data_IF_745044931144
#
_entry.id   IF_745044931144
#
_cell.length_a   1.000
_cell.length_b   1.000
_cell.length_c   1.000
_cell.angle_alpha   90.00
_cell.angle_beta   90.00
_cell.angle_gamma   90.00
#
_symmetry.space_group_name_H-M   'P 1'
#
loop_
_entity.id
_entity.type
_entity.pdbx_description
1 polymer ?
#
# COMPACT_ATOMS: atom_id res chain seq x y z
N UNK A 1 -2.76 1.33 0.45
CA UNK A 1 -2.99 1.79 -0.84
C UNK A 1 -3.38 0.14 -1.10
N UNK A 2 -4.69 0.70 -2.09
CA UNK A 2 -5.33 -0.68 -2.35
C UNK A 2 -5.68 -0.67 -4.33
N UNK A 3 -5.27 -1.52 -4.94
CA UNK A 3 -5.51 -1.39 -6.01
C UNK A 3 -5.89 -2.92 -6.83
N UNK A 4 -6.47 -3.09 -7.84
CA UNK A 4 -6.98 -4.29 -8.12
C UNK A 4 -6.32 -4.34 -9.40
N UNK A 5 -5.96 -5.73 -9.51
CA UNK A 5 -5.10 -5.64 -11.13
C UNK A 5 -5.19 -7.35 -11.76
N UNK A 6 -6.44 -8.21 -10.89
CA UNK A 6 -6.63 -9.03 -11.34
C UNK A 6 -7.41 -9.40 -12.81
N UNK A 7 -6.98 -9.89 -13.65
CA UNK A 7 -7.53 -10.46 -14.96
C UNK A 7 -8.26 -11.55 -15.12
N UNK A 8 -8.61 -11.85 -14.43
CA UNK A 8 -10.21 -12.96 -14.15
C UNK A 8 -9.46 -14.56 -15.01
N UNK A 9 -10.36 -14.38 -16.10
CA UNK A 9 -9.76 -15.74 -16.77
C UNK A 9 -8.55 -16.11 -17.07
N UNK A 10 -7.67 -15.11 -16.90
CA UNK A 10 -6.36 -15.35 -17.54
C UNK A 10 -4.84 -15.24 -16.08
N UNK A 11 -5.28 -14.49 -15.34
CA UNK A 11 -4.32 -14.45 -14.11
C UNK A 11 -4.71 -13.42 -12.87
N UNK A 12 -4.28 -13.56 -11.40
CA UNK A 12 -4.47 -12.86 -10.66
C UNK A 12 -3.10 -12.16 -10.41
N UNK A 13 -2.42 -10.52 -10.14
CA UNK A 13 -1.90 -9.87 -9.34
C UNK A 13 -1.86 -9.42 -8.25
N UNK A 14 -2.79 -8.86 -7.97
CA UNK A 14 -3.38 -8.46 -6.71
C UNK A 14 -4.89 -8.68 -6.49
N UNK A 15 -5.19 -9.68 -6.46
CA UNK A 15 -6.81 -9.72 -5.64
C UNK A 15 -7.79 -8.45 -5.02
N UNK A 16 -8.90 -8.24 -5.19
CA UNK A 16 -9.98 -7.39 -3.95
C UNK A 16 -9.25 -7.85 -2.80
N UNK A 17 -9.19 -6.35 -1.85
CA UNK A 17 -8.22 -6.65 -0.56
C UNK A 17 -7.66 -5.77 0.04
N UNK A 18 -8.22 -4.94 0.63
CA UNK A 18 -7.84 -3.41 1.33
C UNK A 18 -7.63 -3.74 2.90
N UNK A 19 -6.78 -3.34 3.68
CA UNK A 19 -6.78 -3.09 4.51
C UNK A 19 -7.26 -1.94 5.58
N UNK A 20 -7.40 -2.21 6.95
CA UNK A 20 -8.15 -1.08 7.89
C UNK A 20 -6.91 -1.21 9.25
N UNK A 21 -6.24 0.16 9.38
CA UNK A 21 -5.73 -0.06 10.59
C UNK A 21 -6.18 0.82 11.69
N UNK A 22 -6.98 0.71 12.80
CA UNK A 22 -7.27 1.96 14.03
C UNK A 22 -6.35 1.50 15.26
N UNK A 23 -6.05 2.61 15.25
CA UNK A 23 -5.54 3.20 16.66
C UNK A 23 -6.42 3.62 17.82
N UNK A 24 -7.23 3.39 19.52
CA UNK A 24 -8.05 3.71 19.97
C UNK A 24 -7.46 4.43 21.20
N UNK A 25 -7.64 5.96 21.17
CA UNK A 25 -6.55 6.73 22.18
C UNK A 25 -7.56 7.03 23.51
N UNK A 26 -7.36 6.83 25.03
CA UNK A 26 -8.06 7.60 25.59
C UNK A 26 -7.75 8.81 26.18
N UNK A 27 -8.41 9.51 26.10
CA UNK A 27 -7.57 10.66 26.42
C UNK A 27 -7.31 11.27 27.90
N UNK A 28 -6.30 11.91 28.39
CA UNK A 28 -5.99 11.85 29.91
C UNK A 28 -4.84 13.23 29.58
N UNK A 29 -4.46 13.44 31.15
CA UNK A 29 -3.29 14.22 31.37
C UNK A 29 -2.13 13.22 30.45
N UNK A 30 -2.27 11.72 30.44
CA UNK A 30 -0.69 11.13 29.85
C UNK A 30 -2.20 10.41 28.56
N UNK A 31 -2.22 10.60 27.17
CA UNK A 31 -2.97 9.85 26.44
C UNK A 31 -2.08 8.04 26.75
N UNK A 32 -3.42 7.56 26.41
CA UNK A 32 -3.32 6.22 26.38
C UNK A 32 -3.86 5.23 25.38
N UNK A 33 -2.98 4.41 24.36
CA UNK A 33 -3.45 3.27 23.69
C UNK A 33 -4.22 2.58 24.34
N UNK A 34 -5.65 2.29 24.19
CA UNK A 34 -6.45 0.98 24.47
C UNK A 34 -6.71 -0.20 23.50
N UNK A 35 -5.94 -1.20 24.08
CA UNK A 35 -6.08 -2.91 23.49
C UNK A 35 -7.46 -3.72 23.91
N UNK A 36 -7.88 -3.63 25.48
CA UNK A 36 -8.79 -4.07 26.06
C UNK A 36 -10.04 -3.72 26.50
N UNK A 37 -10.97 -4.51 26.27
CA UNK A 37 -12.26 -4.45 27.08
C UNK A 37 -12.78 -3.48 25.75
N UNK A 38 -12.64 -3.52 24.44
CA UNK A 38 -13.67 -2.93 23.54
C UNK A 38 -13.37 -3.94 22.00
N UNK A 39 -14.50 -3.76 22.04
CA UNK A 39 -14.57 -4.67 20.18
C UNK A 39 -14.49 -2.64 19.33
N UNK A 40 -13.92 -2.54 18.38
CA UNK A 40 -14.15 -2.00 17.15
C UNK A 40 -14.76 -3.03 15.83
N UNK A 41 -15.50 -2.21 15.37
CA UNK A 41 -16.24 -2.54 13.96
C UNK A 41 -15.58 -1.64 13.36
N UNK A 42 -16.04 -2.28 11.61
CA UNK A 42 -16.13 -1.06 10.28
C UNK A 42 -17.02 -1.86 9.83
N UNK A 43 -17.67 -0.53 8.82
CA UNK A 43 -18.59 -0.95 8.14
C UNK A 43 -18.05 0.12 6.88
N UNK A 44 -18.62 -0.76 5.32
CA UNK A 44 -18.69 0.72 4.45
C UNK A 44 -20.25 1.12 4.83
N UNK A 45 -20.01 2.51 4.11
CA UNK A 45 -21.12 3.42 3.76
C UNK A 45 -22.24 2.93 2.65
N UNK A 46 -23.71 3.11 2.27
CA UNK A 46 -24.60 2.43 2.07
C UNK A 46 -24.52 2.46 0.62
N UNK A 47 -23.98 1.58 -0.58
CA UNK A 47 -23.53 1.92 -1.78
C UNK A 47 -22.62 1.43 -2.24
N UNK A 48 -21.93 0.53 -1.30
CA UNK A 48 -20.66 -0.06 -1.64
C UNK A 48 -20.74 -1.65 -1.07
N UNK A 49 -21.57 -1.97 -0.61
CA UNK A 49 -21.77 -3.71 -0.19
C UNK A 49 -21.38 -4.47 -1.32
N UNK A 50 -21.45 -4.58 -1.94
CA UNK A 50 -21.70 -5.50 -3.18
C UNK A 50 -20.79 -5.62 -4.11
N UNK A 51 -19.05 -5.80 -3.80
CA UNK A 51 -18.31 -5.38 -5.02
C UNK A 51 -17.92 -6.72 -6.05
N UNK A 52 -18.55 -7.85 -5.48
CA UNK A 52 -18.49 -8.97 -6.32
C UNK A 52 -19.15 -9.05 -7.52
N UNK A 53 -20.27 -7.80 -7.62
CA UNK A 53 -20.96 -7.12 -8.94
C UNK A 53 -19.74 -6.71 -9.85
N UNK A 54 -19.08 -6.44 -9.39
CA UNK A 54 -17.97 -5.54 -10.38
C UNK A 54 -16.72 -6.20 -10.27
N UNK A 55 -16.52 -7.35 -10.24
CA UNK A 55 -15.11 -8.38 -10.16
C UNK A 55 -15.23 -9.36 -10.70
N UNK A 56 -14.73 -10.45 -11.60
CA UNK A 56 -14.96 -11.90 -12.09
C UNK A 56 -14.14 -12.73 -11.25
N UNK A 57 -13.68 -11.85 -9.92
CA UNK A 57 -12.50 -12.40 -9.04
C UNK A 57 -13.43 -13.47 -8.52
N UNK A 58 -14.65 -13.51 -7.73
CA UNK A 58 -15.22 -14.54 -7.24
C UNK A 58 -15.22 -16.03 -7.82
N UNK A 59 -15.85 -15.57 -9.45
CA UNK A 59 -15.68 -16.68 -10.15
C UNK A 59 -14.73 -17.47 -10.57
N UNK A 60 -13.79 -17.32 -10.03
CA UNK A 60 -12.29 -17.46 -10.92
C UNK A 60 -11.06 -17.98 -9.32
N UNK A 61 -11.87 -17.48 -8.11
CA UNK A 61 -10.71 -17.74 -6.90
C UNK A 61 -10.40 -19.36 -6.88
N UNK A 62 -11.23 -19.77 -6.95
CA UNK A 62 -11.37 -21.10 -6.67
C UNK A 62 -9.67 -21.82 -7.29
N UNK A 63 -9.48 -21.16 -8.54
CA UNK A 63 -8.72 -21.63 -9.52
C UNK A 63 -7.32 -21.32 -9.44
N UNK A 64 -7.05 -20.32 -7.87
CA UNK A 64 -5.94 -19.48 -7.97
C UNK A 64 -6.02 -20.00 -6.13
N UNK A 65 -6.73 -20.09 -5.16
CA UNK A 65 -6.36 -20.37 -4.35
C UNK A 65 -7.05 -21.17 -3.67
N UNK A 66 -7.10 -22.58 -3.97
CA UNK A 66 -7.80 -23.61 -3.74
C UNK A 66 -8.87 -23.37 -2.84
N UNK A 67 -9.82 -22.16 -2.57
CA UNK A 67 -11.10 -21.75 -1.98
C UNK A 67 -11.64 -21.21 -2.95
N UNK A 68 -12.98 -21.02 -2.88
CA UNK A 68 -13.86 -19.83 -2.97
C UNK A 68 -14.64 -19.27 -2.26
N UNK A 69 -14.11 -17.90 -1.64
CA UNK A 69 -14.69 -17.29 -0.84
C UNK A 69 -16.18 -16.98 -1.94
N UNK A 70 -16.97 -16.23 -0.46
CA UNK A 70 -18.70 -16.27 -0.44
C UNK A 70 -18.62 -14.59 -1.50
N UNK A 71 -19.30 -14.33 -2.16
CA UNK A 71 -19.27 -13.15 -2.82
C UNK A 71 -19.61 -12.20 -1.59
N UNK A 72 -18.90 -10.91 -2.21
CA UNK A 72 -18.83 -9.99 -1.51
C UNK A 72 -17.53 -10.33 0.04
N UNK A 73 -16.96 -11.46 0.11
CA UNK A 73 -15.56 -11.82 1.25
C UNK A 73 -14.54 -12.17 0.45
N UNK A 74 -13.28 -11.15 1.31
CA UNK A 74 -12.10 -11.40 0.39
C UNK A 74 -11.72 -12.82 1.12
N UNK A 75 -10.42 -12.69 0.36
CA UNK A 75 -9.90 -14.56 0.87
C UNK A 75 -9.50 -14.60 2.15
N UNK A 76 -9.06 -13.51 2.99
CA UNK A 76 -8.68 -13.47 4.84
C UNK A 76 -10.20 -13.70 5.52
N UNK A 77 -11.41 -13.86 4.70
CA UNK A 77 -12.82 -13.70 5.28
C UNK A 77 -13.32 -12.59 5.71
N UNK A 78 -12.52 -11.73 5.59
CA UNK A 78 -13.24 -10.03 6.05
C UNK A 78 -14.38 -9.76 4.67
N UNK A 79 -15.75 -9.13 5.16
CA UNK A 79 -16.65 -8.16 4.16
C UNK A 79 -16.13 -6.73 3.89
N UNK A 80 -17.33 -6.27 3.65
CA UNK A 80 -17.45 -4.83 3.70
C UNK A 80 -17.76 -4.20 4.76
N UNK A 81 -17.85 -5.06 6.06
CA UNK A 81 -18.26 -4.78 7.34
C UNK A 81 -17.65 -6.26 8.56
N UNK A 82 -17.03 -5.87 9.46
CA UNK A 82 -16.57 -6.66 10.49
C UNK A 82 -16.27 -6.34 11.80
N UNK A 83 -15.23 -7.15 12.22
CA UNK A 83 -14.36 -6.47 13.13
C UNK A 83 -12.83 -6.46 12.78
N UNK A 84 -12.12 -5.50 13.91
CA UNK A 84 -10.98 -5.62 13.80
C UNK A 84 -10.29 -6.61 14.96
N UNK A 85 -9.18 -7.14 14.73
CA UNK A 85 -8.27 -7.92 15.33
C UNK A 85 -7.10 -6.99 16.07
N UNK A 86 -7.05 -7.10 16.89
CA UNK A 86 -5.52 -6.30 17.87
C UNK A 86 -4.55 -7.49 17.10
N UNK A 87 -3.50 -6.75 17.35
CA UNK A 87 -2.14 -7.09 16.49
C UNK A 87 -1.25 -5.94 17.48
N UNK A 88 -0.55 -7.44 18.53
CA UNK A 88 0.54 -6.60 19.46
C UNK A 88 1.76 -6.19 18.96
N UNK A 89 2.02 -6.87 18.07
CA UNK A 89 3.49 -5.99 17.01
C UNK A 89 3.01 -4.77 16.25
N UNK A 90 2.16 -4.39 16.05
CA UNK A 90 1.47 -3.05 15.60
C UNK A 90 1.27 -2.23 16.34
N UNK A 91 0.55 -2.95 17.77
CA UNK A 91 -0.17 -1.78 18.75
C UNK A 91 -1.49 -1.48 18.39
N UNK A 92 -2.01 -1.95 17.29
CA UNK A 92 -3.08 -1.82 16.93
C UNK A 92 -4.07 -1.99 16.17
N UNK A 93 -5.26 -2.11 16.68
CA UNK A 93 -6.55 -3.09 15.74
C UNK A 93 -6.15 -2.84 14.13
N UNK A 94 -6.27 -4.06 13.05
CA UNK A 94 -6.27 -4.15 12.15
C UNK A 94 -7.30 -5.25 11.48
N UNK A 95 -8.02 -4.61 10.33
CA UNK A 95 -8.58 -5.92 9.64
C UNK A 95 -8.40 -5.88 8.13
N UNK A 96 -7.73 -7.02 7.54
CA UNK A 96 -7.13 -6.93 6.46
C UNK A 96 -7.86 -7.85 5.23
N UNK A 97 -7.76 -7.80 4.24
CA UNK A 97 -8.29 -8.57 2.92
C UNK A 97 -9.96 -7.60 2.90
N UNK A 98 -10.05 -6.78 3.00
CA UNK A 98 -11.39 -5.94 2.83
C UNK A 98 -11.65 -6.05 1.72
N UNK A 99 -12.70 -6.84 0.68
CA UNK A 99 -13.41 -6.84 -0.21
C UNK A 99 -13.78 -5.15 -0.89
N UNK A 100 -13.06 -4.18 -1.88
CA UNK A 100 -13.24 -3.37 -1.85
C UNK A 100 -13.03 -2.83 -3.21
N UNK A 101 -13.73 -2.18 -4.24
CA UNK A 101 -13.75 -1.36 -5.35
C UNK A 101 -13.91 -0.19 -5.66
N UNK A 102 -13.55 0.17 -6.64
CA UNK A 102 -13.82 1.63 -7.04
C UNK A 102 -15.17 1.82 -7.68
N UNK A 103 -16.26 1.27 -7.56
CA UNK A 103 -17.46 1.11 -7.96
C UNK A 103 -19.06 1.03 -7.14
N UNK A 104 -19.36 1.99 -7.27
CA UNK A 104 -20.88 1.95 -5.86
C UNK A 104 -21.95 0.65 -6.66
N UNK A 105 -22.69 -0.05 -5.55
CA UNK A 105 -23.23 -1.29 -5.99
C UNK A 105 -24.00 -1.47 -7.71
N UNK A 106 -24.58 -0.08 -7.54
CA UNK A 106 -25.06 0.28 -9.32
C UNK A 106 -23.74 0.91 -10.46
N UNK A 107 -22.33 0.61 -10.25
CA UNK A 107 -21.88 0.40 -11.19
C UNK A 107 -20.99 1.90 -10.86
N UNK A 108 -21.39 3.11 -10.74
CA UNK A 108 -21.15 4.40 -10.85
C UNK A 108 -19.38 4.33 -9.91
N UNK A 109 -18.49 4.75 -11.24
CA UNK A 109 -17.33 4.77 -10.56
C UNK A 109 -17.27 5.88 -9.58
N UNK A 110 -16.72 5.47 -8.51
CA UNK A 110 -16.40 6.79 -7.32
C UNK A 110 -15.06 5.42 -6.51
N UNK A 111 -13.72 5.67 -6.82
CA UNK A 111 -12.52 5.41 -5.96
C UNK A 111 -12.44 5.40 -4.45
N UNK A 112 -13.10 6.22 -3.83
CA UNK A 112 -13.21 6.46 -2.29
C UNK A 112 -14.42 5.87 -1.57
N UNK A 113 -14.68 4.73 -1.46
CA UNK A 113 -15.51 4.25 -0.87
C UNK A 113 -15.18 4.59 1.21
N UNK A 114 -15.95 5.21 1.18
CA UNK A 114 -16.18 5.41 2.74
C UNK A 114 -16.51 4.19 3.64
N UNK A 115 -15.50 4.45 5.44
CA UNK A 115 -15.98 3.45 6.35
C UNK A 115 -16.68 4.06 7.35
N UNK A 116 -16.96 3.63 8.23
CA UNK A 116 -17.48 4.07 9.65
C UNK A 116 -17.06 3.21 10.63
N UNK A 117 -15.95 3.70 11.21
CA UNK A 117 -15.60 2.74 12.49
C UNK A 117 -15.93 3.00 13.66
N UNK A 118 -16.46 1.91 14.60
CA UNK A 118 -16.71 2.15 15.77
C UNK A 118 -16.23 1.60 16.74
N UNK A 119 -15.95 1.71 17.64
CA UNK A 119 -15.57 1.50 18.89
C UNK A 119 -16.18 1.67 20.29
N UNK A 120 -16.53 0.02 20.73
CA UNK A 120 -17.21 -0.57 21.77
C UNK A 120 -16.96 -1.11 23.03
N UNK A 121 -17.43 -0.34 23.96
CA UNK A 121 -17.27 -1.12 25.57
C UNK A 121 -17.89 -2.73 25.05
N UNK A 122 -16.66 -3.25 25.56
CA UNK A 122 -17.20 -4.90 24.84
C UNK A 122 -18.01 -5.39 26.35
N UNK A 123 -18.60 -5.25 27.19
CA UNK A 123 -19.22 -5.56 28.03
C UNK A 123 -21.02 -5.25 28.41
N UNK A 124 -20.65 -3.25 27.99
CA UNK A 124 -22.34 -2.69 27.95
C UNK A 124 -22.79 -2.71 26.60
N UNK A 125 -21.50 -2.90 25.28
CA UNK A 125 -22.44 -2.55 23.50
C UNK A 125 -22.08 -1.09 23.95
N UNK A 126 -21.93 -0.30 24.92
CA UNK A 126 -22.02 1.62 24.88
C UNK A 126 -21.06 2.30 23.63
N UNK A 127 -21.21 3.21 22.55
CA UNK A 127 -20.49 3.48 21.88
C UNK A 127 -19.36 4.25 22.64
N UNK A 128 -18.28 3.87 22.49
CA UNK A 128 -17.23 4.58 23.22
C UNK A 128 -16.77 5.87 22.17
N UNK A 129 -16.25 5.60 20.65
CA UNK A 129 -15.73 6.53 20.07
C UNK A 129 -16.04 6.07 18.25
N UNK A 130 -16.28 7.07 17.10
CA UNK A 130 -16.96 6.76 16.49
C UNK A 130 -16.08 8.12 15.47
N UNK A 131 -15.71 7.18 13.82
CA UNK A 131 -14.47 7.75 13.02
C UNK A 131 -15.05 7.31 11.68
N UNK A 132 -14.93 8.24 10.92
CA UNK A 132 -15.13 7.90 9.16
C UNK A 132 -13.93 7.59 8.86
N UNK A 133 -13.23 6.96 7.73
CA UNK A 133 -12.39 7.14 7.07
C UNK A 133 -12.48 6.61 5.74
N UNK A 134 -11.46 6.64 4.85
CA UNK A 134 -11.90 6.03 3.03
C UNK A 134 -10.46 4.83 2.95
N UNK A 135 -10.93 3.97 2.06
CA UNK A 135 -9.99 3.26 1.62
C UNK A 135 -9.89 3.41 -0.08
N UNK A 136 -8.71 3.88 -0.45
CA UNK A 136 -9.10 4.49 -1.78
C UNK A 136 -8.37 3.48 -2.82
N UNK A 137 -9.02 2.93 -3.79
CA UNK A 137 -9.17 2.26 -4.58
C UNK A 137 -8.77 2.47 -5.93
N UNK A 138 -7.79 1.78 -7.02
CA UNK A 138 -7.96 1.76 -8.13
C UNK A 138 -7.82 0.70 -8.95
N UNK A 139 -8.36 0.46 -10.02
CA UNK A 139 -8.40 -0.41 -11.16
C UNK A 139 -7.18 0.07 -12.23
N UNK A 140 -6.37 1.31 -12.47
CA UNK A 140 -5.42 1.67 -13.21
C UNK A 140 -4.21 1.18 -13.07
N UNK A 141 -3.58 -0.07 -13.47
CA UNK A 141 -2.64 -0.77 -13.69
C UNK A 141 -1.87 -0.30 -15.39
N UNK A 142 -0.53 0.19 -15.49
CA UNK A 142 -0.28 0.70 -17.10
C UNK A 142 -0.26 -0.07 -17.58
N UNK A 143 -0.02 -1.48 -17.34
CA UNK A 143 0.35 -2.62 -18.18
C UNK A 143 0.10 -2.45 -19.66
N UNK A 144 -1.42 -1.57 -20.02
CA UNK A 144 -1.65 -1.84 -21.45
C UNK A 144 -0.72 -0.37 -21.86
N UNK A 145 -0.34 -0.13 -21.68
CA UNK A 145 0.97 1.13 -21.90
C UNK A 145 1.83 0.17 -23.32
N UNK A 146 2.32 -0.75 -22.78
CA UNK A 146 3.40 -1.26 -24.02
C UNK A 146 2.65 -2.79 -24.11
N UNK A 147 1.64 -3.26 -22.96
CA UNK A 147 1.01 -4.91 -23.89
C UNK A 147 -0.37 -4.33 -24.79
N UNK A 148 -0.82 -3.32 -24.70
CA UNK A 148 -1.79 -3.02 -25.35
C UNK A 148 -3.11 -3.17 -24.83
N UNK A 149 -4.66 -3.05 -25.80
CA UNK A 149 -5.99 -3.10 -24.82
C UNK A 149 -6.29 -1.73 -24.23
N UNK A 150 -8.01 -1.80 -23.92
CA UNK A 150 -8.67 -0.63 -23.75
C UNK A 150 -8.10 -0.74 -21.82
N UNK A 151 -8.57 0.24 -21.47
CA UNK A 151 -8.84 0.66 -19.79
C UNK A 151 -10.29 -0.18 -19.83
N UNK A 152 -9.87 -0.66 -18.51
CA UNK A 152 -11.05 -1.53 -17.68
C UNK A 152 -11.44 -1.02 -16.71
N UNK A 153 -12.43 -0.14 -16.73
CA UNK A 153 -12.27 1.11 -15.69
C UNK A 153 -13.60 1.62 -15.49
N UNK A 154 -14.77 1.30 -16.24
CA UNK A 154 -15.89 1.45 -15.96
C UNK A 154 -17.13 0.68 -15.58
N UNK A 155 -17.22 -0.50 -15.42
CA UNK A 155 -17.86 -1.43 -14.57
C UNK A 155 -17.37 -2.55 -13.59
N UNK A 156 -16.04 -3.09 -14.80
CA UNK A 156 -15.50 -4.15 -14.16
C UNK A 156 -14.12 -3.72 -13.72
N UNK A 157 -13.63 -4.02 -12.59
CA UNK A 157 -12.16 -3.87 -12.18
C UNK A 157 -11.19 -4.78 -12.97
N UNK A 158 -9.89 -4.46 -13.12
CA UNK A 158 -8.98 -5.36 -13.65
C UNK A 158 -8.71 -4.94 -14.82
N UNK A 159 -7.56 -5.57 -15.71
CA UNK A 159 -6.88 -5.62 -16.96
C UNK A 159 -7.54 -6.09 -18.20
N UNK A 160 -7.44 -5.13 -19.11
CA UNK A 160 -8.47 -6.02 -20.54
C UNK A 160 -7.76 -7.25 -21.02
N UNK A 161 -8.63 -8.01 -21.36
CA UNK A 161 -8.66 -9.62 -21.99
C UNK A 161 -6.96 -9.81 -23.21
N UNK A 162 -7.23 -8.33 -24.08
CA UNK A 162 -6.04 -8.50 -25.07
C UNK A 162 -4.85 -8.09 -23.68
N UNK A 163 -4.85 -7.14 -23.19
CA UNK A 163 -3.48 -6.57 -22.28
C UNK A 163 -3.38 -8.20 -21.79
N UNK A 164 -3.91 -8.66 -20.83
CA UNK A 164 -4.01 -10.13 -20.00
C UNK A 164 -2.92 -11.15 -21.22
N UNK A 165 -3.57 -11.18 -22.13
CA UNK A 165 -3.29 -12.34 -23.40
C UNK A 165 -1.84 -11.95 -23.71
N UNK A 166 -1.50 -10.91 -24.00
CA UNK A 166 -0.05 -10.41 -24.96
C UNK A 166 0.81 -10.29 -23.40
N UNK A 167 0.35 -10.36 -22.28
CA UNK A 167 1.22 -10.37 -20.77
C UNK A 167 1.87 -11.98 -21.24
N UNK A 168 0.88 -12.74 -21.09
CA UNK A 168 0.52 -14.24 -20.89
C UNK A 168 1.68 -14.82 -22.17
N UNK A 169 1.76 -14.21 -23.51
CA UNK A 169 2.06 -14.91 -24.67
C UNK A 169 3.60 -14.36 -24.41
N UNK A 170 4.05 -13.59 -23.86
CA UNK A 170 5.14 -12.97 -23.93
C UNK A 170 5.63 -13.82 -22.91
N UNK A 171 5.51 -13.74 -21.32
CA UNK A 171 5.93 -15.06 -20.54
C UNK A 171 6.03 -15.98 -21.11
N UNK A 172 5.36 -16.99 -21.69
CA UNK A 172 5.19 -17.94 -22.26
C UNK A 172 6.39 -18.40 -22.85
N UNK A 173 6.63 -17.38 -24.14
CA UNK A 173 7.57 -17.33 -25.21
C UNK A 173 9.29 -17.32 -24.31
N UNK A 174 8.99 -16.04 -23.44
CA UNK A 174 10.58 -16.31 -22.74
C UNK A 174 10.60 -16.78 -21.61
N UNK A 175 9.81 -17.66 -21.17
CA UNK A 175 10.52 -18.55 -19.91
C UNK A 175 9.79 -20.15 -20.71
N UNK A 176 9.23 -20.70 -21.50
CA UNK A 176 8.83 -21.73 -22.03
C UNK A 176 7.58 -22.66 -21.62
N UNK A 177 7.08 -21.52 -20.59
CA UNK A 177 5.82 -21.72 -20.13
C UNK A 177 4.55 -21.80 -20.85
N UNK A 178 3.23 -22.21 -20.22
CA UNK A 178 2.27 -23.20 -21.07
C UNK A 178 1.05 -22.18 -20.13
N UNK A 179 1.34 -20.99 -19.64
CA UNK A 179 0.28 -19.89 -19.17
C UNK A 179 -0.82 -19.78 -19.72
N UNK A 180 -0.36 -18.98 -21.06
CA UNK A 180 -1.69 -18.63 -21.75
C UNK A 180 -2.76 -19.70 -22.31
N UNK A 181 -2.22 -20.96 -22.48
CA UNK A 181 -3.09 -22.45 -23.04
C UNK A 181 -3.60 -22.81 -21.80
N UNK A 182 -3.41 -22.90 -20.90
CA UNK A 182 -3.62 -23.43 -19.29
C UNK A 182 -4.84 -21.85 -19.14
N UNK A 183 -4.62 -21.02 -19.20
CA UNK A 183 -6.08 -20.11 -18.90
C UNK A 183 -7.01 -20.12 -20.19
N UNK A 184 -6.66 -20.28 -21.38
CA UNK A 184 -7.85 -20.94 -21.94
C UNK A 184 -8.42 -22.05 -22.29
N UNK A 185 -7.98 -23.11 -21.24
CA UNK A 185 -8.85 -24.10 -21.24
C UNK A 185 -9.65 -24.04 -19.24
N UNK A 186 -9.75 -22.56 -18.77
CA UNK A 186 -10.07 -22.43 -18.02
C UNK A 186 -9.32 -22.90 -16.58
N UNK A 187 -7.87 -22.71 -17.16
CA UNK A 187 -7.02 -23.60 -15.73
C UNK A 187 -5.82 -22.22 -15.42
N UNK A 188 -6.18 -21.25 -15.56
CA UNK A 188 -5.27 -19.70 -15.33
C UNK A 188 -4.51 -20.01 -14.08
N UNK A 189 -2.91 -19.73 -13.82
CA UNK A 189 -2.21 -19.72 -12.66
C UNK A 189 -2.48 -18.27 -11.94
N UNK A 190 -2.06 -18.24 -10.59
CA UNK A 190 -2.08 -17.19 -9.62
C UNK A 190 0.21 -17.08 -10.28
N UNK A 191 0.37 -15.93 -10.47
CA UNK A 191 1.35 -15.44 -10.48
C UNK A 191 2.29 -16.33 -9.38
N UNK A 192 1.85 -15.73 -8.15
CA UNK A 192 2.60 -16.03 -7.01
C UNK A 192 2.67 -17.45 -6.50
N UNK A 193 2.19 -18.63 -7.46
CA UNK A 193 2.69 -19.82 -7.09
C UNK A 193 3.60 -20.11 -7.55
N UNK A 194 4.59 -19.41 -8.37
CA UNK A 194 6.03 -19.61 -8.78
C UNK A 194 6.97 -18.60 -8.46
N UNK A 195 6.20 -17.34 -7.89
CA UNK A 195 7.19 -16.06 -7.55
C UNK A 195 6.64 -15.41 -6.05
N UNK A 196 7.37 -15.61 -5.26
CA UNK A 196 7.19 -15.49 -3.87
C UNK A 196 6.66 -13.72 -3.58
N UNK A 197 5.89 -13.77 -3.15
CA UNK A 197 4.78 -12.11 -2.47
C UNK A 197 4.97 -12.11 -1.22
N UNK A 198 5.77 -11.56 -0.13
CA UNK A 198 5.29 -11.34 0.92
C UNK A 198 3.70 -10.31 1.27
N UNK A 199 3.30 -9.76 0.03
CA UNK A 199 1.98 -8.87 0.04
C UNK A 199 0.66 -10.07 0.31
N UNK A 200 0.71 -10.93 -0.07
CA UNK A 200 -0.30 -12.34 0.23
C UNK A 200 0.06 -13.57 1.12
N UNK A 201 1.63 -13.50 1.84
CA UNK A 201 2.02 -14.59 2.16
C UNK A 201 2.09 -15.42 1.75
N UNK A 202 2.95 -15.28 -0.15
CA UNK A 202 2.66 -16.30 -1.00
C UNK A 202 4.67 -16.69 -0.78
N UNK A 203 4.79 -17.96 -0.82
CA UNK A 203 6.22 -18.71 -0.60
C UNK A 203 6.57 -19.19 -2.06
N UNK A 204 5.76 -19.23 -3.19
CA UNK A 204 6.30 -19.59 -4.68
C UNK A 204 7.35 -20.29 -4.69
N UNK A 205 8.13 -20.52 -5.59
CA UNK A 205 8.90 -21.14 -5.86
C UNK A 205 10.81 -20.67 -5.75
N UNK A 206 11.28 -20.78 -4.57
CA UNK A 206 12.40 -20.47 -4.67
C UNK A 206 13.46 -20.47 -5.01
N UNK A 207 13.81 -21.06 -6.28
CA UNK A 207 14.88 -20.71 -7.35
C UNK A 207 14.20 -19.46 -8.62
N UNK A 208 13.23 -18.86 -8.38
CA UNK A 208 12.12 -18.02 -9.31
C UNK A 208 12.39 -16.62 -8.31
N UNK A 209 12.65 -15.74 -9.12
CA UNK A 209 12.82 -14.37 -8.38
C UNK A 209 11.58 -13.66 -7.41
N UNK A 210 11.19 -13.52 -6.55
CA UNK A 210 10.04 -12.64 -6.16
C UNK A 210 9.14 -11.60 -6.97
N UNK A 211 8.21 -11.44 -7.15
CA UNK A 211 6.95 -11.34 -8.22
C UNK A 211 7.37 -9.27 -8.32
N UNK A 212 7.64 -8.90 -7.52
CA UNK A 212 8.01 -7.55 -7.20
C UNK A 212 9.46 -7.77 -8.05
N UNK A 213 10.21 -8.27 -7.43
CA UNK A 213 12.29 -8.41 -8.21
C UNK A 213 11.62 -8.71 -9.53
N UNK A 214 10.85 -9.77 -9.98
CA UNK A 214 10.81 -10.28 -11.32
C UNK A 214 10.25 -9.06 -12.22
N UNK A 215 9.15 -8.24 -12.13
CA UNK A 215 7.84 -7.17 -12.75
C UNK A 215 9.55 -6.55 -12.86
N UNK A 216 9.87 -5.52 -11.81
CA UNK A 216 11.10 -4.24 -12.00
C UNK A 216 12.24 -4.59 -12.07
N UNK A 217 12.91 -5.67 -12.09
CA UNK A 217 14.00 -6.18 -12.89
C UNK A 217 14.10 -6.17 -14.05
N UNK A 218 12.99 -7.46 -15.07
CA UNK A 218 12.54 -7.26 -16.36
C UNK A 218 12.49 -6.05 -17.00
N UNK A 219 11.43 -5.05 -16.28
CA UNK A 219 11.36 -4.01 -17.21
C UNK A 219 12.42 -2.56 -17.29
N UNK A 220 13.02 -2.83 -16.21
CA UNK A 220 14.17 -1.68 -16.06
C UNK A 220 14.89 -1.74 -17.25
N UNK A 221 15.33 -3.14 -17.79
CA UNK A 221 15.76 -3.43 -18.88
C UNK A 221 15.02 -2.30 -20.56
N UNK A 222 13.89 -2.38 -20.44
CA UNK A 222 13.38 -1.60 -21.83
C UNK A 222 12.36 -0.50 -21.35
N UNK A 223 12.69 -0.27 -20.50
CA UNK A 223 11.76 1.08 -20.31
C UNK A 223 12.77 2.56 -20.37
N UNK A 224 12.78 3.16 -21.31
CA UNK A 224 13.55 3.61 -21.91
C UNK A 224 13.51 5.59 -21.09
N UNK A 225 12.57 5.49 -21.03
CA UNK A 225 11.74 6.72 -19.72
C UNK A 225 12.80 6.68 -18.38
N UNK A 226 12.65 8.08 -18.35
CA UNK A 226 13.98 8.20 -17.12
C UNK A 226 13.20 9.22 -15.76
N UNK A 227 13.44 9.05 -14.43
CA UNK A 227 12.97 10.25 -13.04
C UNK A 227 11.74 9.24 -12.56
N UNK A 228 10.52 9.73 -12.92
CA UNK A 228 9.55 9.45 -11.97
C UNK A 228 8.69 9.31 -12.97
N UNK A 229 8.58 9.47 -14.20
CA UNK A 229 7.56 8.93 -15.27
C UNK A 229 8.02 7.92 -15.53
N UNK A 230 8.92 6.82 -15.62
CA UNK A 230 9.16 5.62 -15.65
C UNK A 230 8.21 4.72 -14.66
N UNK A 231 7.90 5.36 -13.34
CA UNK A 231 6.91 4.70 -12.49
C UNK A 231 5.96 4.67 -12.82
N UNK A 232 5.05 6.13 -13.28
CA UNK A 232 4.25 6.17 -14.12
C UNK A 232 4.04 5.43 -15.16
N UNK A 233 4.61 4.76 -15.46
CA UNK A 233 3.57 4.02 -17.32
C UNK A 233 2.96 2.75 -16.66
N UNK A 234 3.49 2.41 -15.23
CA UNK A 234 2.34 1.16 -14.84
C UNK A 234 1.90 1.82 -13.65
N UNK A 235 2.46 2.45 -12.65
CA UNK A 235 1.20 2.62 -11.42
C UNK A 235 0.86 3.97 -11.82
N UNK A 236 -0.54 3.62 -10.86
CA UNK A 236 -1.43 4.62 -10.92
C UNK A 236 -1.15 6.17 -11.12
N UNK A 237 -0.31 6.55 -11.84
CA UNK A 237 -0.10 8.43 -12.21
C UNK A 237 0.25 8.68 -13.55
N UNK A 238 -0.28 7.83 -14.57
CA UNK A 238 -0.78 8.30 -15.78
C UNK A 238 -1.12 9.21 -16.67
N UNK A 239 -0.93 10.37 -17.25
CA UNK A 239 -1.83 11.27 -17.66
C UNK A 239 -2.73 10.83 -18.16
N UNK A 240 -3.35 9.72 -18.84
CA UNK A 240 -4.33 9.64 -19.13
C UNK A 240 -5.50 8.73 -18.51
N UNK A 241 -5.16 8.75 -16.98
CA UNK A 241 -5.72 7.54 -15.81
C UNK A 241 -6.40 8.72 -15.26
N UNK A 242 -7.67 8.58 -14.43
CA UNK A 242 -8.29 9.01 -13.62
C UNK A 242 -7.74 9.07 -12.16
N UNK A 243 -6.89 8.00 -11.82
CA UNK A 243 -6.42 8.16 -10.27
C UNK A 243 -4.74 8.59 -10.41
N UNK A 244 -4.40 8.90 -9.44
CA UNK A 244 -2.61 9.71 -9.34
C UNK A 244 -2.31 9.06 -8.04
N UNK A 245 -1.01 8.58 -7.90
CA UNK A 245 -0.08 7.93 -6.91
C UNK A 245 0.47 9.25 -5.76
N UNK A 246 1.08 9.42 -6.64
CA UNK A 246 1.98 10.86 -6.14
C UNK A 246 1.31 12.49 -5.79
N UNK A 247 0.88 12.63 -4.47
CA UNK A 247 0.07 14.18 -4.56
C UNK A 247 0.48 14.09 -2.95
N UNK A 248 -0.20 15.39 -2.73
CA UNK A 248 -0.07 15.92 -1.01
C UNK A 248 1.36 16.81 -1.24
N UNK A 249 1.49 16.90 0.43
CA UNK A 249 2.96 17.68 0.63
C UNK A 249 4.31 17.19 -0.01
N UNK A 250 4.48 16.15 -0.16
CA UNK A 250 5.64 15.80 -0.62
C UNK A 250 5.73 16.71 -1.90
N UNK A 251 4.71 15.75 -2.57
CA UNK A 251 4.49 16.03 -3.91
C UNK A 251 4.93 17.84 -4.46
N UNK A 252 3.94 18.48 -3.58
CA UNK A 252 4.05 19.72 -3.61
C UNK A 252 5.45 20.78 -3.63
N UNK A 253 5.96 20.38 -2.71
CA UNK A 253 7.50 20.75 -2.50
C UNK A 253 8.49 19.88 -3.42
N UNK A 254 7.60 19.43 -4.46
CA UNK A 254 8.54 18.82 -5.42
C UNK A 254 9.68 17.30 -5.08
N UNK A 255 9.39 16.67 -4.20
CA UNK A 255 9.66 15.51 -4.19
C UNK A 255 8.45 14.20 -5.50
N UNK A 256 8.89 13.27 -5.84
CA UNK A 256 8.71 12.27 -6.59
C UNK A 256 9.16 11.22 -6.10
N UNK A 257 8.67 10.01 -7.02
CA UNK A 257 8.93 8.52 -6.54
C UNK A 257 10.75 8.32 -6.43
N UNK A 258 11.60 9.10 -7.08
CA UNK A 258 12.73 8.77 -7.58
C UNK A 258 13.36 9.27 -6.10
N UNK A 259 12.78 10.39 -5.24
CA UNK A 259 13.92 10.70 -4.12
C UNK A 259 13.57 9.87 -2.75
N UNK A 260 12.54 8.53 -3.08
CA UNK A 260 12.22 7.40 -2.12
C UNK A 260 12.60 6.43 -2.35
N UNK A 261 12.82 6.10 -3.48
CA UNK A 261 12.39 4.91 -4.67
C UNK A 261 14.12 4.42 -5.26
N UNK A 262 14.37 5.51 -5.76
CA UNK A 262 15.56 5.62 -6.56
C UNK A 262 15.14 5.74 -7.98
N UNK A 263 15.83 5.69 -8.80
CA UNK A 263 15.86 5.42 -10.11
C UNK A 263 14.65 4.30 -10.53
N UNK A 264 14.41 4.16 -11.99
CA UNK A 264 13.72 2.49 -11.74
C UNK A 264 14.95 1.56 -12.17
N UNK A 265 16.06 1.79 -12.55
CA UNK A 265 17.47 1.30 -12.13
C UNK A 265 17.76 0.51 -10.79
N UNK A 266 18.11 2.19 -10.32
CA UNK A 266 17.99 2.28 -8.79
C UNK A 266 17.07 1.27 -8.32
N UNK A 267 15.87 0.80 -7.91
CA UNK A 267 14.75 0.13 -7.90
C UNK A 267 14.56 -1.07 -7.85
N UNK A 268 15.25 -1.44 -9.20
CA UNK A 268 15.26 -2.79 -10.01
C UNK A 268 16.84 -3.42 -9.06
N UNK A 269 18.09 -2.65 -9.08
CA UNK A 269 19.17 -2.89 -8.50
C UNK A 269 19.24 -3.47 -7.27
N UNK A 270 18.35 -2.39 -6.46
CA UNK A 270 18.18 -3.08 -4.79
C UNK A 270 17.53 -4.25 -4.33
N UNK A 271 16.05 -4.79 -5.44
CA UNK A 271 15.77 -5.90 -5.80
C UNK A 271 16.64 -6.82 -5.53
N UNK A 272 17.25 -6.76 -7.38
CA UNK A 272 17.93 -8.22 -7.67
C UNK A 272 19.06 -7.89 -6.85
N UNK A 273 20.21 -7.26 -5.99
CA UNK A 273 20.76 -7.55 -5.33
C UNK A 273 20.70 -8.30 -4.05
N UNK A 274 19.34 -8.33 -3.54
CA UNK A 274 18.91 -9.11 -2.64
C UNK A 274 18.23 -10.77 -2.58
N UNK A 275 18.71 -10.86 -4.16
CA UNK A 275 18.36 -11.87 -4.96
C UNK A 275 19.56 -12.71 -5.48
N UNK A 276 20.95 -11.90 -5.10
CA UNK A 276 22.14 -12.52 -5.14
C UNK A 276 22.52 -13.87 -5.31
N UNK A 277 22.68 -14.37 -6.41
CA UNK A 277 22.98 -16.04 -6.16
C UNK A 277 21.89 -16.98 -7.42
N UNK A 278 20.72 -16.24 -6.85
CA UNK A 278 19.94 -16.68 -8.10
C UNK A 278 20.32 -16.36 -10.04
N UNK A 279 20.42 -17.48 -11.17
CA UNK A 279 20.74 -17.25 -12.25
C UNK A 279 20.28 -15.75 -12.85
N UNK A 280 19.15 -15.38 -12.66
CA UNK A 280 17.85 -14.92 -13.09
C UNK A 280 18.37 -13.43 -12.85
N UNK A 281 18.39 -13.35 -11.51
CA UNK A 281 18.99 -11.85 -10.63
C UNK A 281 20.43 -11.31 -11.76
N UNK A 282 21.54 -12.45 -11.43
CA UNK A 282 22.89 -12.24 -11.98
C UNK A 282 22.50 -11.85 -13.90
N UNK A 283 21.58 -12.31 -14.22
CA UNK A 283 21.39 -12.45 -15.65
C UNK A 283 20.52 -10.73 -16.12
N UNK A 284 19.69 -10.16 -15.03
CA UNK A 284 18.89 -8.72 -14.98
C UNK A 284 19.91 -7.97 -14.52
N UNK A 285 20.55 -8.11 -13.40
CA UNK A 285 21.13 -7.23 -12.79
C UNK A 285 22.63 -6.45 -13.96
N UNK A 286 22.81 -7.39 -14.51
CA UNK A 286 24.39 -6.94 -15.34
C UNK A 286 24.47 -5.96 -16.63
N UNK A 287 22.94 -5.49 -17.59
CA UNK A 287 22.59 -4.79 -18.41
C UNK A 287 22.14 -3.49 -17.33
N UNK A 288 21.74 -3.29 -15.98
CA UNK A 288 21.26 -1.78 -15.25
C UNK A 288 22.61 -1.56 -15.07
N UNK A 289 22.47 -0.06 -14.62
CA UNK A 289 23.61 1.10 -14.56
C UNK A 289 23.09 2.11 -13.60
N UNK A 290 23.36 2.27 -12.41
CA UNK A 290 23.14 2.59 -11.25
C UNK A 290 22.83 4.62 -11.64
N UNK A 291 22.24 5.10 -10.93
CA UNK A 291 22.02 6.22 -11.27
C UNK A 291 22.25 7.44 -9.99
N UNK A 292 22.02 6.52 -8.17
CA UNK A 292 21.99 7.82 -7.71
C UNK A 292 23.01 7.57 -7.08
N UNK A 293 24.22 6.39 -7.23
CA UNK A 293 25.27 6.10 -6.45
C UNK A 293 26.36 5.49 -8.06
N UNK A 294 27.54 5.26 -7.66
CA UNK A 294 28.69 5.05 -8.42
C UNK A 294 28.59 3.64 -9.02
N UNK A 295 28.30 3.19 -7.99
CA UNK A 295 28.58 1.34 -8.71
C UNK A 295 27.31 0.79 -8.47
N UNK A 296 26.90 -0.27 -8.65
CA UNK A 296 25.69 -1.07 -8.56
C UNK A 296 26.48 -1.97 -6.62
N UNK A 297 27.47 -1.81 -6.58
CA UNK A 297 27.80 -2.59 -4.99
C UNK A 297 27.02 -1.44 -4.08
N UNK A 298 26.99 -0.32 -4.39
CA UNK A 298 26.91 0.66 -3.31
C UNK A 298 25.15 0.48 -2.94
N UNK A 299 24.12 0.05 -4.34
CA UNK A 299 23.25 0.36 -3.71
C UNK A 299 22.65 -1.06 -2.25
N UNK A 300 22.16 -0.88 -1.56
CA UNK A 300 22.03 -1.56 -0.30
C UNK A 300 20.87 -2.49 -0.99
N UNK A 301 20.54 -4.14 -1.06
CA UNK A 301 19.75 -5.18 -1.30
C UNK A 301 18.88 -4.67 -0.52
N UNK A 302 17.71 -4.57 -1.01
CA UNK A 302 16.18 -4.80 -0.24
C UNK A 302 14.99 -5.94 -0.59
N UNK A 303 14.34 -6.25 0.10
CA UNK A 303 13.27 -7.54 0.09
C UNK A 303 12.08 -6.45 -0.02
N UNK A 304 11.11 -6.85 -1.18
CA UNK A 304 10.17 -6.15 -1.51
C UNK A 304 9.22 -6.06 -0.14
N UNK A 305 8.06 -5.37 0.22
CA UNK A 305 7.54 -5.42 1.28
C UNK A 305 7.76 -5.24 2.63
N UNK A 306 9.19 -5.64 2.99
CA UNK A 306 9.31 -5.79 3.77
C UNK A 306 10.21 -4.66 4.24
N UNK A 307 11.54 -4.59 3.25
CA UNK A 307 12.47 -3.34 3.61
C UNK A 307 11.95 -1.95 2.83
N UNK A 308 11.86 -0.88 3.53
CA UNK A 308 11.02 0.29 2.55
C UNK A 308 12.20 1.72 3.31
N UNK A 309 11.81 2.66 2.62
CA UNK A 309 12.65 4.00 2.64
C UNK A 309 11.70 4.69 4.21
N UNK A 310 12.40 5.21 5.33
CA UNK A 310 11.80 5.20 6.42
C UNK A 310 11.73 7.26 6.53
N UNK A 311 10.82 7.67 7.28
CA UNK A 311 10.76 8.44 7.82
C UNK A 311 11.92 9.50 8.23
N UNK A 312 12.50 9.00 9.28
CA UNK A 312 13.60 9.57 9.31
C UNK A 312 14.81 9.49 8.89
N UNK A 313 15.17 8.81 7.43
CA UNK A 313 16.04 8.95 6.61
C UNK A 313 16.42 10.23 6.06
N UNK A 314 14.92 11.30 5.66
CA UNK A 314 14.89 12.18 5.67
C UNK A 314 14.34 13.27 6.69
N UNK A 315 13.73 12.69 7.85
CA UNK A 315 13.17 13.96 8.59
C UNK A 315 14.17 13.74 10.31
N UNK A 316 15.21 14.00 9.90
CA UNK A 316 16.02 14.08 11.07
C UNK A 316 16.05 14.74 12.09
N UNK A 317 15.97 14.16 13.55
CA UNK A 317 15.44 14.66 14.71
C UNK A 317 14.17 15.28 14.28
N UNK A 318 12.91 15.01 13.61
CA UNK A 318 11.88 15.33 13.40
C UNK A 318 11.45 16.80 12.98
N UNK A 319 13.06 17.06 12.12
CA UNK A 319 13.11 18.49 11.49
C UNK A 319 12.36 18.42 10.12
N UNK A 320 12.51 19.50 9.23
CA UNK A 320 12.39 19.35 7.97
C UNK A 320 12.94 19.38 7.28
N UNK A 321 13.81 18.48 6.30
CA UNK A 321 14.52 18.11 5.78
C UNK A 321 15.26 19.28 4.87
N UNK A 322 16.28 18.90 4.60
CA UNK A 322 17.40 19.99 4.10
C UNK A 322 16.72 20.25 2.63
N UNK A 323 16.95 21.12 1.59
CA UNK A 323 17.02 20.85 0.07
C UNK A 323 17.53 19.75 -0.67
N UNK A 324 16.27 19.04 -1.54
CA UNK A 324 16.83 18.27 -2.41
C UNK A 324 16.74 16.64 -1.58
N UNK A 325 16.40 16.36 -0.25
CA UNK A 325 16.18 15.25 1.04
C UNK A 325 15.69 14.13 -0.76
N UNK A 326 16.49 12.85 -0.10
CA UNK A 326 16.57 11.48 -0.02
C UNK A 326 16.81 10.45 0.58
N UNK A 327 15.54 9.63 0.61
CA UNK A 327 15.96 8.24 1.85
C UNK A 327 15.85 7.01 0.72
N UNK A 328 16.71 6.92 -0.83
CA UNK A 328 17.18 6.24 -1.33
C UNK A 328 18.52 5.40 -0.60
N UNK A 329 18.46 4.03 -0.61
CA UNK A 329 19.65 3.25 -0.23
C UNK A 329 20.10 3.67 1.47
N UNK A 330 18.38 3.90 1.93
CA UNK A 330 18.67 4.26 3.58
C UNK A 330 17.43 3.28 4.14
N UNK A 331 17.73 1.68 3.98
CA UNK A 331 16.26 0.80 4.32
C UNK A 331 15.82 0.75 5.20
N UNK A 332 15.03 0.78 5.79
CA UNK A 332 14.03 0.07 6.80
C UNK A 332 15.00 -1.88 7.41
N UNK A 333 14.91 -2.17 8.71
CA UNK A 333 15.50 -3.47 9.12
C UNK A 333 14.36 -4.31 8.81
N UNK A 334 13.78 -4.83 9.53
CA UNK A 334 12.31 -5.43 9.19
C UNK A 334 10.74 -5.16 9.06
N UNK A 335 9.88 -5.33 9.15
CA UNK A 335 9.08 -5.01 8.99
C UNK A 335 8.32 -3.74 10.03
N UNK A 336 8.51 -4.14 11.42
CA UNK A 336 8.77 -3.25 12.64
C UNK A 336 9.47 -1.81 12.30
N UNK A 337 10.40 -2.04 11.32
CA UNK A 337 11.23 -0.45 11.43
C UNK A 337 10.56 0.17 9.85
N UNK A 338 9.22 -0.35 9.22
CA UNK A 338 9.05 0.40 7.81
C UNK A 338 7.98 1.52 8.52
N UNK A 339 7.90 2.75 7.80
CA UNK A 339 7.29 3.73 8.41
C UNK A 339 5.89 3.71 8.45
N UNK A 340 5.05 2.79 8.11
CA UNK A 340 3.42 2.41 8.71
C UNK A 340 3.67 1.68 10.12
N UNK A 341 4.98 0.98 10.50
CA UNK A 341 5.04 0.78 11.74
C UNK A 341 5.89 1.29 13.02
N UNK A 342 6.64 2.09 12.21
CA UNK A 342 7.60 3.04 12.93
C UNK A 342 6.83 3.74 13.88
N UNK A 343 7.06 3.61 15.14
CA UNK A 343 6.75 4.45 16.43
C UNK A 343 7.40 5.42 16.66
N UNK A 344 6.53 6.59 16.98
CA UNK A 344 6.58 7.50 17.30
C UNK A 344 6.21 7.93 19.09
N UNK A 345 7.04 8.98 19.78
CA UNK A 345 6.05 9.34 21.19
C UNK A 345 5.99 8.31 21.91
N UNK A 346 6.03 8.05 23.09
CA UNK A 346 6.42 6.71 23.62
C UNK A 346 6.67 5.78 23.44
N UNK A 347 6.96 5.90 22.11
CA UNK A 347 6.75 4.56 21.22
C UNK A 347 5.36 3.58 20.93
N UNK A 348 4.65 4.07 21.19
CA UNK A 348 3.36 3.65 20.89
C UNK A 348 2.63 4.12 19.79
N UNK A 349 2.97 5.36 19.49
CA UNK A 349 2.41 5.93 18.33
C UNK A 349 2.99 5.65 16.79
N UNK A 350 2.21 5.46 15.45
CA UNK A 350 3.00 5.42 14.77
C UNK A 350 2.74 6.61 13.80
N UNK A 351 3.90 7.29 13.02
CA UNK A 351 3.62 8.29 12.13
C UNK A 351 2.55 8.41 11.23
N UNK A 352 2.06 7.57 10.23
CA UNK A 352 1.55 7.33 9.58
C UNK A 352 0.06 7.14 10.55
N UNK A 353 -0.58 7.43 12.00
CA UNK A 353 -1.53 7.82 13.02
C UNK A 353 -1.90 9.12 12.60
N UNK A 354 -0.84 9.94 12.68
CA UNK A 354 -1.41 11.38 12.70
C UNK A 354 -1.39 11.71 11.21
N UNK A 355 -0.16 12.00 10.50
CA UNK A 355 0.43 11.91 9.29
C UNK A 355 -0.24 11.37 8.15
N UNK A 356 -0.89 10.62 8.45
CA UNK A 356 -1.43 9.72 6.99
C UNK A 356 -0.53 9.27 5.90
N UNK A 357 -1.54 8.73 4.97
CA UNK A 357 -0.30 7.90 4.03
C UNK A 357 0.52 9.18 3.38
N UNK A 358 1.85 8.62 3.03
CA UNK A 358 3.32 9.23 2.41
C UNK A 358 2.90 9.81 1.25
N UNK A 359 1.75 8.40 0.06
CA UNK A 359 1.38 9.35 -1.19
C UNK A 359 0.46 10.02 -1.60
N UNK A 360 -0.26 9.88 -0.56
CA UNK A 360 -1.86 10.68 -0.79
C UNK A 360 -2.31 9.87 -1.99
N UNK A 361 -2.42 9.01 -2.02
CA UNK A 361 -3.11 8.38 -3.37
C UNK A 361 -4.44 9.10 -3.78
N UNK A 362 -5.04 8.20 -4.64
CA UNK A 362 -6.48 8.02 -5.40
C UNK A 362 -7.66 9.26 -5.07
N UNK A 363 -7.95 9.30 -5.64
CA UNK A 363 -7.99 9.86 -6.91
C UNK A 363 -7.06 10.93 -7.22
N UNK A 364 -7.02 11.92 -8.42
CA UNK A 364 -6.49 13.23 -8.00
C UNK A 364 -7.06 14.14 -7.48
N UNK A 365 -8.24 14.12 -7.38
CA UNK A 365 -9.36 14.75 -5.95
C UNK A 365 -9.80 13.94 -5.48
N UNK A 366 -9.84 14.23 -4.06
CA UNK A 366 -10.28 13.78 -3.30
C UNK A 366 -11.61 14.43 -2.83
N UNK A 367 -13.14 14.21 -2.87
CA UNK A 367 -14.14 15.23 -2.14
C UNK A 367 -13.89 15.54 -1.04
N UNK A 368 -13.51 14.67 0.03
CA UNK A 368 -13.14 15.51 1.42
C UNK A 368 -11.83 15.75 1.98
N UNK A 369 -10.73 15.57 1.09
CA UNK A 369 -9.62 16.57 1.49
C UNK A 369 -8.57 16.07 -0.05
N UNK A 370 -8.67 17.23 -0.71
CA UNK A 370 -7.84 17.36 -1.98
C UNK A 370 -6.09 16.79 -1.92
N UNK A 371 -5.62 16.41 -0.99
CA UNK A 371 -4.10 16.73 -0.37
C UNK A 371 -3.72 15.22 0.30
N UNK A 372 -4.85 15.07 0.95
CA UNK A 372 -4.61 13.71 1.83
C UNK A 372 -5.55 12.80 1.54
N UNK A 373 -5.90 11.66 2.05
CA UNK A 373 -6.70 10.78 2.13
C UNK A 373 -7.01 10.26 3.15
N UNK A 374 -6.41 10.53 4.28
CA UNK A 374 -6.95 10.85 5.73
C UNK A 374 -7.37 11.68 6.09
N UNK A 375 -9.18 11.62 6.62
CA UNK A 375 -10.19 12.42 7.26
C UNK A 375 -9.94 12.57 8.55
N UNK A 376 -9.27 12.25 9.72
CA UNK A 376 -9.26 12.34 11.22
C UNK A 376 -9.24 13.30 11.17
N UNK A 377 -7.89 14.35 10.79
CA UNK A 377 -7.75 15.95 10.93
C UNK A 377 -9.01 16.89 10.86
N UNK A 378 -9.53 16.52 9.34
CA UNK A 378 -10.74 17.41 9.38
C UNK A 378 -11.96 17.12 9.98
N UNK A 379 -12.54 15.65 10.54
CA UNK A 379 -13.03 15.29 11.86
C UNK A 379 -12.65 15.95 12.69
N UNK A 380 -11.55 15.78 13.15
CA UNK A 380 -11.22 16.00 14.94
C UNK A 380 -10.60 17.39 15.41
N UNK A 381 -9.27 18.00 14.11
CA UNK A 381 -8.92 19.20 14.10
C UNK A 381 -9.97 20.41 13.54
N UNK A 382 -10.46 19.92 12.46
CA UNK A 382 -11.07 20.74 11.20
C UNK A 382 -9.99 21.56 10.48
N UNK A 383 -8.81 20.86 10.52
CA UNK A 383 -7.75 21.29 9.47
C UNK A 383 -7.06 20.38 8.58
N UNK A 384 -6.92 20.23 7.46
CA UNK A 384 -5.88 19.27 6.49
C UNK A 384 -4.59 18.46 7.08
N UNK A 385 -4.37 19.53 8.18
CA UNK A 385 -2.93 19.18 8.91
C UNK A 385 -2.88 17.91 9.57
N UNK A 386 -1.86 17.28 10.22
CA UNK A 386 -1.10 16.15 10.84
C UNK A 386 -2.14 16.52 12.16
N UNK A 387 -2.83 15.47 12.84
CA UNK A 387 -3.37 15.32 14.22
C UNK A 387 -2.62 16.13 14.95
N UNK A 388 -2.87 16.76 16.18
CA UNK A 388 -2.15 17.75 16.85
C UNK A 388 -1.17 19.11 16.34
N UNK A 389 -1.35 19.01 14.91
CA UNK A 389 -0.86 20.44 14.45
C UNK A 389 -1.60 21.59 14.88
N UNK A 390 -1.06 22.89 14.77
CA UNK A 390 -1.60 24.02 15.16
C UNK A 390 -2.10 24.07 16.64
N UNK A 391 -1.70 23.10 17.62
CA UNK A 391 -2.05 23.27 18.84
C UNK A 391 -3.03 22.42 19.23
N UNK A 392 -3.68 21.27 18.23
CA UNK A 392 -4.81 20.90 18.51
C UNK A 392 -4.09 19.72 19.36
N UNK A 393 -3.56 20.00 20.79
CA UNK A 393 -3.25 18.73 21.53
C UNK A 393 -4.65 17.97 22.22
N UNK A 394 -5.60 18.83 22.67
CA UNK A 394 -6.94 18.56 23.15
C UNK A 394 -7.32 16.97 22.62
N UNK A 395 -7.04 17.38 21.34
CA UNK A 395 -7.86 16.05 20.61
C UNK A 395 -7.39 14.04 21.24
N UNK A 396 -5.85 14.55 22.08
CA UNK A 396 -5.55 13.27 23.07
C UNK A 396 -5.59 13.59 23.90
N UNK A 397 -5.22 14.98 24.77
CA UNK A 397 -4.83 15.54 25.60
C UNK A 397 -6.18 16.19 26.69
N UNK A 398 -6.39 16.46 27.95
CA UNK A 398 -7.75 16.96 28.81
C UNK A 398 -7.15 18.17 28.44
N UNK A 399 -5.99 18.62 28.85
CA UNK A 399 -5.54 20.16 28.96
C UNK A 399 -4.81 20.44 28.04
N UNK A 400 -4.55 21.60 27.47
CA UNK A 400 -3.85 22.27 25.98
C UNK A 400 -2.23 22.15 26.36
N UNK A 401 -1.42 21.44 26.14
CA UNK A 401 0.04 21.44 26.36
C UNK A 401 0.56 22.42 25.24
N UNK A 402 2.03 22.95 25.75
CA UNK A 402 2.57 23.87 25.33
C UNK A 402 3.69 23.45 24.81
N UNK A 403 4.06 22.12 25.18
CA UNK A 403 5.30 21.30 24.24
C UNK A 403 5.51 21.15 22.56
N UNK A 404 6.64 21.09 22.16
CA UNK A 404 6.50 20.97 20.52
C UNK A 404 5.52 19.33 20.40
N UNK A 405 5.32 19.51 18.98
CA UNK A 405 4.11 18.70 18.59
C UNK A 405 4.69 17.05 18.68
N UNK A 406 6.17 16.78 18.41
CA UNK A 406 6.88 15.61 18.60
C UNK A 406 7.33 15.51 20.27
N UNK A 407 6.67 15.97 21.07
CA UNK A 407 6.80 15.57 22.19
C UNK A 407 8.62 15.64 22.86
N UNK A 408 9.19 16.38 24.18
CA UNK A 408 10.52 16.48 24.31
C UNK A 408 10.92 14.94 24.10
N UNK A 409 10.53 14.01 24.73
CA UNK A 409 11.56 12.65 24.94
C UNK A 409 11.07 11.65 24.23
N UNK A 410 10.76 11.78 22.93
CA UNK A 410 10.37 11.47 21.62
C UNK A 410 11.79 10.44 20.94
N UNK A 411 13.04 11.79 20.79
CA UNK A 411 14.23 11.38 20.46
C UNK A 411 14.90 10.70 21.36
N UNK A 412 14.90 10.34 22.63
CA UNK A 412 14.95 9.61 23.52
C UNK A 412 15.05 8.21 23.96
N UNK A 413 13.61 8.09 23.53
CA UNK A 413 12.89 6.34 23.41
C UNK A 413 13.23 5.68 22.05
N UNK A 414 13.62 6.89 21.03
CA UNK A 414 13.42 6.28 19.92
C UNK A 414 15.27 5.63 19.42
N UNK A 415 16.45 6.22 20.10
CA UNK A 415 17.77 5.78 20.82
C UNK A 415 17.76 4.77 21.35
N UNK A 416 16.67 4.68 22.69
CA UNK A 416 17.01 3.43 23.35
C UNK A 416 16.73 2.01 22.74
N UNK A 417 16.06 2.52 21.73
CA UNK A 417 15.05 0.98 20.84
C UNK A 417 15.96 0.61 19.77
N UNK A 418 16.91 1.73 19.12
CA UNK A 418 18.19 1.42 18.45
C UNK A 418 19.73 0.52 19.05
N UNK A 419 19.43 0.68 20.15
CA UNK A 419 20.58 0.09 20.88
C UNK A 419 20.31 -1.46 21.75
N UNK A 420 19.01 -1.93 21.64
CA UNK A 420 18.59 -3.45 21.93
C UNK A 420 18.12 -4.14 20.97
#
# INVERSE_FOLDING_TARGET
>A
MHFVSDSDPWFVILPPGAGLEALLIRRGGTPEPISEKVVINYRVEPGFESPSRHSRFWDYAENYFDRRPDPDRGLLGNGTSGEFAYNDKTMSFAADGIPILPYTDVGTFNPYPLFTITAKDSASGKVLASTKTLIPVSTEMGCRNCHGGPWRWKNISGMADDTARDILRRHDRAHGTDLMARAEKGKPRLCQSCHADPAINAVGDGKRLPLSTSIHGLHANYIPVKGADACGLCHPSHKSGATRYARGVHASVGLSCVNCHGSMSDHAISLLRFEEGKRSATSLIKHLRPVAVQARADIKPRKPWINGPDCLACHVDFKKPSDNPSAFNKWTGEAADLYKNRTDDTGSLRCVACHGTVHAEYPARNPYNARRDNLQPLQYSKTPYAIGANRGCEICHREAKRDEVHHRNMLRMVRRTVRQ
#
